data_IF_324371457594
#
_entry.id   IF_324371457594
#
_cell.length_a   1.000
_cell.length_b   1.000
_cell.length_c   1.000
_cell.angle_alpha   90.00
_cell.angle_beta   90.00
_cell.angle_gamma   90.00
#
_symmetry.space_group_name_H-M   'P 1'
#
loop_
_entity.id
_entity.type
_entity.pdbx_description
1 polymer ?
#
# COMPACT_ATOMS: atom_id res chain seq x y z
N UNK A 1 -18.09 -14.42 13.84
CA UNK A 1 -17.67 -13.74 13.12
C UNK A 1 -17.22 -12.07 13.83
N UNK A 2 -17.35 -12.02 14.99
CA UNK A 2 -17.38 -10.99 15.91
C UNK A 2 -15.97 -11.01 16.69
N UNK A 3 -15.52 -11.81 17.23
CA UNK A 3 -14.07 -12.15 17.64
C UNK A 3 -13.26 -11.60 16.91
N UNK A 4 -13.09 -11.68 15.57
CA UNK A 4 -11.72 -11.44 14.67
C UNK A 4 -11.29 -9.87 14.94
N UNK A 5 -12.77 -9.55 14.98
CA UNK A 5 -12.74 -7.96 14.97
C UNK A 5 -12.40 -7.46 16.28
N UNK A 6 -13.12 -7.91 17.47
CA UNK A 6 -12.64 -7.87 18.55
C UNK A 6 -11.31 -7.95 18.53
N UNK A 7 -10.71 -8.99 18.28
CA UNK A 7 -9.24 -8.88 18.54
C UNK A 7 -8.08 -7.96 17.85
N UNK A 8 -8.83 -7.48 17.12
CA UNK A 8 -7.81 -6.16 16.17
C UNK A 8 -8.10 -5.37 16.88
N UNK A 9 -8.95 -4.71 17.06
CA UNK A 9 -9.81 -3.50 18.01
C UNK A 9 -9.11 -3.59 19.11
N UNK A 10 -8.87 -4.67 20.21
CA UNK A 10 -8.04 -5.23 21.14
C UNK A 10 -6.24 -4.75 21.09
N UNK A 11 -6.01 -5.21 20.29
CA UNK A 11 -4.36 -5.42 19.31
C UNK A 11 -4.19 -3.48 19.40
N UNK A 12 -5.37 -2.86 18.49
CA UNK A 12 -5.02 -1.65 18.62
C UNK A 12 -5.43 -1.04 19.79
N UNK A 13 -6.04 -1.12 20.69
CA UNK A 13 -5.94 -0.51 21.97
C UNK A 13 -4.76 -1.37 23.45
N UNK A 14 -4.34 -2.19 23.21
CA UNK A 14 -3.26 -2.84 23.78
C UNK A 14 -1.84 -2.18 23.12
N UNK A 15 -1.42 -1.42 22.46
CA UNK A 15 -0.45 -0.94 21.33
C UNK A 15 0.11 -1.75 20.59
N UNK A 16 -0.71 -1.96 19.34
CA UNK A 16 -0.31 -1.93 18.24
C UNK A 16 0.25 -1.16 17.66
N UNK A 17 0.44 -0.10 18.07
CA UNK A 17 0.95 1.41 17.38
C UNK A 17 2.82 0.97 17.55
N UNK A 18 3.03 0.61 18.78
CA UNK A 18 4.27 0.34 18.67
C UNK A 18 4.83 -0.86 18.09
N UNK A 19 4.24 -1.93 17.75
CA UNK A 19 4.28 -3.30 16.85
C UNK A 19 4.35 -2.73 15.57
N UNK A 20 3.26 -1.74 15.08
CA UNK A 20 3.42 -1.51 13.87
C UNK A 20 4.65 -0.21 13.21
N UNK A 21 5.10 0.19 14.40
CA UNK A 21 6.49 0.85 14.27
C UNK A 21 7.74 0.30 14.29
N UNK A 22 7.64 -1.30 14.69
CA UNK A 22 8.95 -1.75 15.09
C UNK A 22 8.70 -2.76 13.38
N UNK A 23 7.40 -3.36 13.64
CA UNK A 23 7.79 -3.58 11.88
C UNK A 23 7.81 -2.97 10.57
N UNK A 24 7.42 -1.36 10.53
CA UNK A 24 7.90 -0.58 9.35
C UNK A 24 9.62 -0.31 9.56
N UNK A 25 9.95 -0.43 10.98
CA UNK A 25 11.44 -0.04 10.96
C UNK A 25 12.73 -1.56 10.82
N UNK A 26 11.50 -2.66 11.14
CA UNK A 26 12.83 -3.74 10.70
C UNK A 26 12.85 -4.39 9.82
N UNK A 27 11.66 -3.58 8.40
CA UNK A 27 12.03 -3.87 7.36
C UNK A 27 12.10 -3.27 6.10
N UNK A 28 12.92 -2.25 6.42
CA UNK A 28 13.69 -1.93 5.56
C UNK A 28 14.59 -2.54 4.98
N UNK A 29 14.69 -3.57 3.72
CA UNK A 29 15.57 -3.78 2.82
C UNK A 29 15.22 -5.45 2.55
N UNK A 30 14.61 -6.07 3.29
CA UNK A 30 14.43 -7.87 3.45
C UNK A 30 12.94 -8.07 2.75
N UNK A 31 13.02 -8.63 1.65
CA UNK A 31 11.71 -9.06 0.85
C UNK A 31 10.92 -10.22 1.77
N UNK A 32 11.41 -11.12 2.34
CA UNK A 32 11.39 -12.05 2.62
C UNK A 32 10.48 -11.54 4.07
N UNK A 33 10.80 -10.68 4.58
CA UNK A 33 9.65 -10.18 5.90
C UNK A 33 8.69 -8.71 5.75
N UNK A 34 8.99 -8.40 4.35
CA UNK A 34 8.31 -7.02 3.45
C UNK A 34 6.93 -7.53 3.17
N UNK A 35 6.74 -8.67 2.76
CA UNK A 35 5.48 -9.57 2.27
C UNK A 35 4.67 -9.28 3.29
N UNK A 36 4.98 -11.01 4.41
CA UNK A 36 4.24 -10.76 5.50
C UNK A 36 3.36 -9.71 6.49
N UNK A 37 4.83 -9.09 6.61
CA UNK A 37 4.44 -7.59 6.96
C UNK A 37 3.46 -6.62 6.45
N UNK A 38 3.25 -6.40 5.27
CA UNK A 38 2.30 -5.46 4.49
C UNK A 38 1.01 -6.70 4.38
N UNK A 39 0.91 -7.92 4.13
CA UNK A 39 0.22 -8.55 4.11
C UNK A 39 -0.39 -8.68 5.94
N UNK A 40 0.15 -8.62 6.68
CA UNK A 40 -0.71 -8.33 8.47
C UNK A 40 -0.99 -7.39 8.22
N UNK A 41 -0.53 -5.53 7.76
CA UNK A 41 -1.02 -4.56 7.73
C UNK A 41 -2.45 -4.09 7.31
N UNK A 42 -2.40 -5.28 6.12
CA UNK A 42 -4.08 -4.83 5.20
C UNK A 42 -4.54 -5.72 5.68
N UNK A 43 -4.65 -6.89 6.56
CA UNK A 43 -5.45 -7.86 7.52
C UNK A 43 -6.16 -6.54 8.73
N UNK A 44 -5.14 -6.31 9.49
CA UNK A 44 -5.35 -5.01 10.61
C UNK A 44 -6.56 -4.16 10.12
N UNK A 45 -5.80 -3.40 9.09
CA UNK A 45 -6.93 -2.15 8.66
C UNK A 45 -8.24 -2.30 8.13
N UNK A 46 -8.65 -3.90 7.63
CA UNK A 46 -9.62 -4.31 7.23
C UNK A 46 -10.85 -3.72 7.98
N UNK A 47 -11.55 -3.07 7.30
CA UNK A 47 -13.05 -2.51 8.16
C UNK A 47 -12.85 -1.95 9.58
N UNK A 48 -11.49 -1.95 9.67
CA UNK A 48 -11.08 -0.75 11.53
C UNK A 48 -11.13 0.35 11.07
N UNK A 49 -11.15 1.24 11.28
CA UNK A 49 -11.29 2.40 10.81
C UNK A 49 -10.28 3.55 11.88
N UNK A 50 -10.53 2.92 13.11
CA UNK A 50 -9.89 3.05 14.52
C UNK A 50 -8.39 2.94 14.17
N UNK A 51 -8.38 1.81 13.72
CA UNK A 51 -6.88 1.21 13.32
C UNK A 51 -6.23 1.83 12.22
N UNK A 52 -7.15 2.23 11.02
CA UNK A 52 -6.58 3.41 10.01
C UNK A 52 -5.78 4.44 10.64
N UNK A 53 -6.75 5.20 11.69
CA UNK A 53 -6.21 6.52 11.97
C UNK A 53 -4.78 6.29 12.78
N UNK A 54 -4.72 5.23 13.48
CA UNK A 54 -3.84 4.41 14.42
C UNK A 54 -2.18 4.85 13.39
N UNK A 55 -2.58 3.92 12.53
CA UNK A 55 -1.51 3.67 11.37
C UNK A 55 -1.17 4.61 10.74
N UNK A 56 -2.12 5.77 10.50
CA UNK A 56 -1.59 7.04 9.83
C UNK A 56 -0.66 7.53 10.70
N UNK A 57 -0.96 7.89 11.74
CA UNK A 57 -0.46 8.94 12.38
C UNK A 57 1.20 8.38 13.17
N UNK A 58 1.23 7.14 13.03
CA UNK A 58 2.58 6.94 13.11
C UNK A 58 3.10 5.85 11.70
N UNK A 59 3.10 6.93 10.44
CA UNK A 59 3.35 7.34 9.31
C UNK A 59 3.23 5.70 8.17
N UNK A 60 2.69 4.92 8.58
CA UNK A 60 1.88 3.68 7.53
C UNK A 60 1.64 4.29 6.25
N UNK A 61 1.54 5.18 6.18
CA UNK A 61 0.89 5.91 4.81
C UNK A 61 2.66 5.85 4.24
N UNK A 62 3.72 6.97 4.83
CA UNK A 62 5.09 6.64 4.30
C UNK A 62 5.83 5.43 3.88
N UNK A 63 5.51 5.24 5.07
CA UNK A 63 5.98 3.05 4.74
C UNK A 63 5.38 2.43 3.78
N UNK A 64 4.13 2.45 3.41
CA UNK A 64 3.46 1.46 2.41
C UNK A 64 3.80 2.04 0.90
N UNK A 65 3.77 3.42 0.77
CA UNK A 65 4.30 4.05 -0.82
C UNK A 65 5.81 3.69 -0.86
N UNK A 66 6.74 4.09 0.23
CA UNK A 66 8.62 3.84 0.07
C UNK A 66 8.96 2.31 -0.27
N UNK A 67 7.80 1.27 0.54
CA UNK A 67 8.10 -0.10 0.53
C UNK A 67 7.83 -0.35 -0.98
N UNK A 68 6.95 0.18 -1.48
CA UNK A 68 5.93 -0.39 -2.82
C UNK A 68 6.97 0.26 -4.15
N UNK A 69 7.42 0.86 -3.89
CA UNK A 69 8.47 2.11 -4.33
C UNK A 69 10.13 1.08 -4.16
N UNK A 70 10.08 0.72 -3.43
CA UNK A 70 11.36 -0.11 -3.38
C UNK A 70 11.24 -1.38 -3.60
N UNK A 71 10.19 -1.78 -3.83
CA UNK A 71 10.31 -3.50 -4.03
C UNK A 71 9.37 -3.66 -5.19
N UNK A 72 9.18 -3.21 -6.36
CA UNK A 72 8.84 -2.83 -7.48
C UNK A 72 8.13 -4.70 -8.38
N UNK A 73 9.60 -5.42 -7.80
CA UNK A 73 9.24 -6.61 -8.51
C UNK A 73 8.49 -7.85 -7.59
N UNK A 74 8.49 -7.10 -6.45
CA UNK A 74 7.68 -8.31 -5.42
C UNK A 74 6.19 -8.47 -5.73
N UNK A 75 5.68 -9.52 -6.47
CA UNK A 75 4.28 -9.33 -6.42
C UNK A 75 3.31 -9.04 -4.48
N UNK A 76 4.05 -10.00 -4.22
CA UNK A 76 3.41 -9.97 -2.85
C UNK A 76 3.34 -8.60 -1.99
N UNK A 77 4.50 -8.14 -2.22
CA UNK A 77 4.61 -7.22 -1.58
C UNK A 77 3.54 -5.65 -2.04
N UNK A 78 3.56 -5.97 -3.75
CA UNK A 78 2.14 -5.28 -4.65
C UNK A 78 0.97 -5.12 -4.43
N UNK A 79 0.70 -6.44 -4.51
CA UNK A 79 -0.81 -7.28 -4.30
C UNK A 79 -1.00 -6.33 -2.96
N UNK A 80 -0.55 -6.52 -1.94
CA UNK A 80 -0.96 -6.56 -0.30
C UNK A 80 -0.76 -5.04 -0.28
N UNK A 81 -0.13 -4.25 -0.66
CA UNK A 81 0.07 -2.63 -0.73
C UNK A 81 -0.76 -2.01 -1.73
N UNK A 82 -1.38 -2.59 -2.63
CA UNK A 82 -2.84 -2.01 -2.94
C UNK A 82 -3.86 -2.57 -1.75
N UNK A 83 -4.34 -3.72 -1.49
CA UNK A 83 -5.09 -3.70 -0.45
C UNK A 83 -4.99 -2.80 0.75
N UNK A 84 -3.70 -3.01 1.57
CA UNK A 84 -3.62 -1.89 2.71
C UNK A 84 -3.93 -0.69 2.03
N UNK A 85 -3.63 0.17 1.11
CA UNK A 85 -3.74 1.58 0.65
C UNK A 85 -5.60 1.95 0.33
N UNK A 86 -6.35 0.90 0.08
CA UNK A 86 -7.80 0.50 -0.42
C UNK A 86 -8.01 0.68 1.02
N UNK A 87 -7.49 -0.29 1.91
CA UNK A 87 -8.37 -0.39 3.38
C UNK A 87 -8.08 0.52 4.01
N UNK A 88 -7.14 1.73 3.79
CA UNK A 88 -6.94 2.74 4.36
C UNK A 88 -7.83 4.19 3.60
N UNK A 89 -8.60 3.97 3.26
CA UNK A 89 -9.11 5.20 2.44
C UNK A 89 -10.81 5.01 1.88
N UNK A 90 -11.41 3.41 2.06
CA UNK A 90 -12.45 3.22 1.47
C UNK A 90 -13.64 3.55 2.77
N UNK A 91 -13.11 3.71 4.08
CA UNK A 91 -14.03 4.46 4.99
C UNK A 91 -13.32 5.59 5.67
N UNK A 92 -12.39 6.24 5.47
CA UNK A 92 -11.02 7.29 6.00
C UNK A 92 -10.91 8.05 5.05
N UNK A 93 -11.97 8.59 4.15
CA UNK A 93 -11.67 9.71 3.21
C UNK A 93 -10.48 10.83 3.36
N UNK A 94 -10.57 11.10 4.57
CA UNK A 94 -9.87 11.70 4.86
C UNK A 94 -8.35 11.98 4.57
N UNK A 95 -7.77 10.73 4.49
CA UNK A 95 -6.66 10.09 4.56
C UNK A 95 -5.81 9.94 2.87
N UNK A 96 -7.29 10.18 2.25
CA UNK A 96 -7.07 10.31 0.22
C UNK A 96 -5.86 11.25 0.10
N UNK A 97 -6.14 12.86 0.48
CA UNK A 97 -5.25 13.94 -0.06
C UNK A 97 -3.62 13.32 0.79
N UNK A 98 -3.32 12.57 1.49
CA UNK A 98 -2.14 12.12 2.06
C UNK A 98 -1.64 11.00 1.25
N UNK A 99 -2.75 10.04 0.58
CA UNK A 99 -1.86 8.94 -0.29
C UNK A 99 -1.49 9.72 -1.88
N UNK A 100 -2.50 11.02 -2.40
CA UNK A 100 -2.05 11.21 -3.69
C UNK A 100 -1.10 12.10 -3.59
N UNK A 101 -1.16 13.22 -2.50
CA UNK A 101 0.06 13.87 -2.36
C UNK A 101 1.52 13.20 -2.31
N UNK A 102 1.57 11.94 -1.92
CA UNK A 102 3.08 10.91 -1.84
C UNK A 102 2.90 10.10 -3.00
N UNK A 103 2.38 10.18 -4.10
CA UNK A 103 2.36 9.50 -5.50
C UNK A 103 1.56 8.39 -5.47
N UNK A 104 0.66 7.82 -4.44
CA UNK A 104 -0.03 6.73 -4.59
C UNK A 104 -0.59 6.20 -6.03
N UNK A 105 -0.78 7.18 -6.56
CA UNK A 105 -1.79 6.74 -7.98
C UNK A 105 -0.27 5.93 -9.00
N UNK A 106 0.36 6.58 -9.15
CA UNK A 106 1.48 6.04 -9.96
C UNK A 106 1.91 4.66 -9.46
N UNK A 107 2.42 4.48 -8.44
CA UNK A 107 2.59 3.60 -7.65
C UNK A 107 1.64 1.89 -8.16
N UNK A 108 0.07 2.87 -7.77
CA UNK A 108 -0.99 1.56 -8.02
C UNK A 108 -1.24 1.24 -9.76
N UNK A 109 -0.97 2.09 -10.50
CA UNK A 109 -0.69 2.24 -12.10
C UNK A 109 0.24 0.99 -12.30
N UNK A 110 1.78 1.20 -11.88
CA UNK A 110 2.64 0.52 -12.12
C UNK A 110 2.64 -0.98 -11.08
N UNK A 111 2.13 -1.15 -10.36
CA UNK A 111 1.82 -2.14 -9.86
C UNK A 111 0.60 -2.96 -10.55
N UNK A 112 -0.16 -2.47 -11.41
CA UNK A 112 -1.12 -3.12 -12.18
C UNK A 112 -0.44 -3.44 -13.53
N UNK A 113 0.62 -2.95 -14.03
CA UNK A 113 1.01 -2.87 -15.08
C UNK A 113 2.33 -3.75 -15.27
N UNK A 114 2.81 -4.19 -13.94
CA UNK A 114 4.40 -5.12 -13.81
C UNK A 114 2.99 -6.67 -13.69
N UNK A 115 2.25 -6.62 -12.57
CA UNK A 115 1.76 -7.65 -11.94
C UNK A 115 0.43 -7.81 -11.90
N UNK A 116 -0.21 -8.34 -14.12
CA UNK A 116 -1.41 -7.78 -14.16
C UNK A 116 -2.04 -9.29 -13.54
N UNK A 117 -1.96 -9.86 -13.21
CA UNK A 117 -2.66 -11.39 -12.99
C UNK A 117 -2.74 -11.08 -11.47
N UNK A 118 -1.89 -10.31 -10.46
CA UNK A 118 -1.89 -10.33 -9.30
C UNK A 118 -2.47 -9.13 -8.81
N UNK A 119 -2.31 -8.12 -9.25
CA UNK A 119 -2.27 -6.29 -9.31
C UNK A 119 -4.16 -5.41 -9.77
N UNK A 120 -3.81 -6.26 -11.20
CA UNK A 120 -5.53 -5.65 -11.65
C UNK A 120 -6.28 -5.11 -10.95
N UNK A 121 -7.37 -6.25 -10.53
CA UNK A 121 -8.55 -5.86 -9.42
C UNK A 121 -8.29 -5.30 -8.08
N UNK A 122 -7.29 -5.29 -7.20
CA UNK A 122 -7.02 -5.09 -6.41
C UNK A 122 -6.26 -3.61 -6.82
N UNK A 123 -5.80 -3.11 -7.55
CA UNK A 123 -5.34 -1.57 -7.67
C UNK A 123 -5.95 -0.99 -8.47
N UNK A 124 -7.17 -1.73 -9.46
CA UNK A 124 -8.23 -0.82 -9.68
C UNK A 124 -9.17 -0.27 -8.48
N UNK A 125 -9.55 -1.25 -7.70
CA UNK A 125 -10.37 -0.81 -6.29
C UNK A 125 -9.84 0.14 -5.39
N UNK A 126 -7.78 -0.02 -5.07
CA UNK A 126 -7.99 1.20 -4.85
C UNK A 126 -7.27 2.40 -5.65
N UNK A 127 -7.76 2.60 -6.66
CA UNK A 127 -7.48 4.19 -7.28
C UNK A 127 -8.90 4.40 -7.29
N UNK A 128 -9.97 3.54 -7.47
CA UNK A 128 -11.67 3.85 -7.34
C UNK A 128 -11.42 4.28 -6.21
N UNK A 129 -11.26 3.52 -5.24
CA UNK A 129 -11.50 3.97 -3.72
C UNK A 129 -10.48 5.25 -3.31
N UNK A 130 -9.88 5.74 -4.05
CA UNK A 130 -9.16 6.78 -3.60
C UNK A 130 -9.69 8.18 -4.85
N UNK A 131 -10.36 7.67 -5.11
CA UNK A 131 -11.30 8.67 -5.98
C UNK A 131 -10.78 9.45 -7.55
N UNK A 132 -9.81 8.31 -8.50
CA UNK A 132 -9.35 8.41 -9.28
C UNK A 132 -9.89 7.71 -10.48
N UNK A 133 -10.50 8.33 -11.39
CA UNK A 133 -10.66 8.12 -12.77
C UNK A 133 -9.67 6.54 -13.69
N UNK A 134 -10.51 6.28 -14.79
CA UNK A 134 -9.76 5.17 -15.75
C UNK A 134 -9.08 4.28 -14.50
N UNK A 135 -9.68 4.17 -13.56
CA UNK A 135 -8.90 3.06 -12.97
C UNK A 135 -9.29 1.61 -13.26
N UNK A 136 -10.22 1.44 -14.35
CA UNK A 136 -10.10 -0.22 -14.81
C UNK A 136 -9.17 -0.30 -16.10
N UNK A 137 -8.68 1.13 -16.76
CA UNK A 137 -7.69 0.73 -17.97
C UNK A 137 -6.06 0.84 -17.81
N UNK A 138 -5.80 0.00 -18.13
CA UNK A 138 -3.91 0.02 -18.38
C UNK A 138 -3.30 0.93 -19.59
N UNK A 139 -3.77 2.35 -19.19
CA UNK A 139 -3.26 3.74 -19.61
C UNK A 139 -1.32 3.22 -19.90
N UNK A 140 -1.00 3.55 -20.82
CA UNK A 140 0.55 3.49 -20.89
C UNK A 140 1.04 4.99 -20.26
N UNK A 141 1.30 4.99 -18.72
CA UNK A 141 1.72 6.21 -18.04
C UNK A 141 3.27 6.22 -18.97
N UNK A 142 3.96 6.62 -19.21
CA UNK A 142 5.38 6.38 -20.20
C UNK A 142 6.07 7.52 -18.99
N UNK A 143 6.15 6.96 -17.86
CA UNK A 143 7.30 7.62 -17.17
C UNK A 143 8.55 8.11 -18.51
N UNK A 144 9.05 9.00 -18.38
CA UNK A 144 9.93 9.74 -19.41
C UNK A 144 10.79 9.54 -18.94
N UNK A 145 12.02 8.22 -19.24
CA UNK A 145 13.39 7.61 -19.07
C UNK A 145 14.24 8.92 -20.24
N UNK A 146 14.30 9.97 -19.66
CA UNK A 146 15.17 10.77 -19.98
C UNK A 146 16.47 9.90 -20.65
N UNK A 147 16.89 9.97 -21.45
CA UNK A 147 18.66 9.82 -21.73
C UNK A 147 19.76 9.85 -20.66
N UNK A 148 20.30 8.67 -20.22
CA UNK A 148 21.60 7.99 -21.33
C UNK A 148 21.83 7.07 -20.95
N UNK A 149 22.34 6.07 -21.71
CA UNK A 149 24.15 5.84 -22.12
C UNK A 149 24.35 4.86 -23.28
N UNK A 150 24.54 6.27 -24.57
CA UNK A 150 25.27 5.00 -25.25
C UNK A 150 26.98 4.76 -24.73
N UNK A 151 27.38 3.41 -24.69
CA UNK A 151 29.11 3.77 -24.75
C UNK A 151 28.87 2.61 -26.23
N UNK A 152 29.77 3.52 -26.74
CA UNK A 152 30.35 2.84 -28.15
C UNK A 152 31.89 2.29 -27.51
N UNK A 153 32.33 0.94 -27.61
CA UNK A 153 33.84 0.46 -27.95
C UNK A 153 33.00 -1.28 -28.91
#
# INVERSE_FOLDING_TARGET
MAHSDATKRLLAARGAGPLLMKLAAAYHGDKDIAEPAVGLMANMTLRQPEVVHLCAEVGVIDWILELMAAMPASRGVQRSGCILVRNMVVRTTEHRDAFLDKGAEALLRAAKQRHPKYCNDVGSAALRDLGLDHYGTMEEFCVGNAAEDEYDD
#
